data_IF_815943822856
#
_entry.id   IF_815943822856
#
_cell.length_a   1.000
_cell.length_b   1.000
_cell.length_c   1.000
_cell.angle_alpha   90.00
_cell.angle_beta   90.00
_cell.angle_gamma   90.00
#
_symmetry.space_group_name_H-M   'P 1'
#
loop_
_entity.id
_entity.type
_entity.pdbx_description
1 polymer ?
#
# COMPACT_ATOMS: atom_id res chain seq x y z
N UNK A 1 -9.39 4.69 -18.26
CA UNK A 1 -8.33 4.79 -17.23
C UNK A 1 -8.96 3.02 -17.36
N UNK A 2 -7.90 2.44 -17.79
CA UNK A 2 -7.08 1.34 -17.48
C UNK A 2 -7.42 0.39 -16.60
N UNK A 3 -8.25 -0.92 -16.21
CA UNK A 3 -8.15 -1.48 -15.21
C UNK A 3 -7.23 -1.60 -14.17
N UNK A 4 -5.96 -2.13 -15.07
CA UNK A 4 -4.70 -1.98 -14.36
C UNK A 4 -4.01 -0.29 -13.68
N UNK A 5 -4.30 0.34 -14.23
CA UNK A 5 -4.12 1.84 -13.17
C UNK A 5 -5.09 2.02 -12.42
N UNK A 6 -6.93 1.44 -12.58
CA UNK A 6 -7.57 1.84 -11.79
C UNK A 6 -7.42 0.82 -10.50
N UNK A 7 -6.58 -0.48 -10.84
CA UNK A 7 -6.32 -1.36 -9.36
C UNK A 7 -5.28 -0.68 -8.53
N UNK A 8 -4.02 -0.34 -9.41
CA UNK A 8 -3.09 -0.16 -8.80
C UNK A 8 -3.17 1.87 -7.84
N UNK A 9 -4.29 2.50 -8.45
CA UNK A 9 -4.11 3.45 -7.83
C UNK A 9 -5.48 3.65 -6.41
N UNK A 10 -6.24 2.29 -6.68
CA UNK A 10 -7.18 1.71 -5.47
C UNK A 10 -6.33 1.47 -4.18
N UNK A 11 -5.17 0.40 -5.06
CA UNK A 11 -4.17 -0.09 -3.89
C UNK A 11 -3.61 0.76 -3.53
N UNK A 12 -3.09 1.99 -4.11
CA UNK A 12 -2.15 2.98 -3.58
C UNK A 12 -2.96 3.63 -2.23
N UNK A 13 -3.73 4.30 -3.05
CA UNK A 13 -5.41 4.70 -1.97
C UNK A 13 -5.35 3.85 -0.34
N UNK A 14 -5.77 2.89 -0.26
CA UNK A 14 -5.73 1.87 0.23
C UNK A 14 -4.76 1.75 1.62
N UNK A 15 -3.52 1.69 0.93
CA UNK A 15 -2.83 1.28 1.52
C UNK A 15 -2.04 2.51 2.31
N UNK A 16 -1.84 3.50 0.65
CA UNK A 16 -1.15 5.17 1.96
C UNK A 16 -2.33 5.45 3.11
N UNK A 17 -3.87 5.03 3.22
CA UNK A 17 -4.75 5.26 4.50
C UNK A 17 -4.47 4.27 5.68
N UNK A 18 -4.27 3.45 5.15
CA UNK A 18 -3.98 2.41 6.38
C UNK A 18 -2.46 2.70 6.97
N UNK A 19 -1.63 3.12 6.23
CA UNK A 19 -0.47 3.90 6.76
C UNK A 19 -0.40 4.63 7.47
N UNK A 20 -1.19 5.84 7.39
CA UNK A 20 -1.42 7.01 8.06
C UNK A 20 -2.25 6.81 8.92
N UNK A 21 -3.05 5.84 9.07
CA UNK A 21 -3.77 5.40 10.32
C UNK A 21 -2.79 4.86 11.30
N UNK A 22 -1.91 3.65 10.68
CA UNK A 22 -0.66 3.03 11.68
C UNK A 22 0.16 3.92 12.46
N UNK A 23 0.54 5.12 11.13
CA UNK A 23 1.25 5.88 12.04
C UNK A 23 0.79 6.87 13.11
N UNK A 24 -0.59 7.57 13.15
CA UNK A 24 -1.02 7.90 13.84
C UNK A 24 -1.69 7.39 15.36
N UNK A 25 -1.50 5.72 14.85
CA UNK A 25 -1.58 5.26 16.29
C UNK A 25 -0.34 5.22 17.12
N UNK A 26 1.17 5.22 16.68
CA UNK A 26 2.26 5.07 16.81
C UNK A 26 2.57 5.61 18.27
N UNK A 27 2.37 6.95 18.65
CA UNK A 27 2.11 7.44 19.44
C UNK A 27 1.84 6.80 20.85
N UNK A 28 0.60 6.19 21.37
CA UNK A 28 -0.47 5.61 21.34
C UNK A 28 0.63 4.16 22.16
N UNK A 29 1.47 3.62 21.31
CA UNK A 29 1.72 2.29 21.36
C UNK A 29 3.13 2.74 22.60
N UNK A 30 3.24 1.51 23.40
CA UNK A 30 4.36 1.82 24.39
C UNK A 30 5.55 0.84 23.87
N UNK A 31 6.62 1.90 24.01
CA UNK A 31 7.81 1.14 23.49
C UNK A 31 8.37 -0.44 24.18
N UNK A 32 8.96 -1.36 22.51
CA UNK A 32 9.40 -2.37 23.27
C UNK A 32 7.90 -3.26 23.27
N UNK A 33 6.78 -2.82 23.32
CA UNK A 33 5.50 -3.50 23.44
C UNK A 33 5.41 -4.19 21.76
N UNK A 34 4.64 -5.79 21.93
CA UNK A 34 4.61 -6.40 20.83
C UNK A 34 3.77 -5.87 19.46
N UNK A 35 2.49 -5.15 20.05
CA UNK A 35 1.95 -4.24 19.02
C UNK A 35 3.02 -3.13 18.11
N UNK A 36 3.72 -2.81 18.73
CA UNK A 36 4.32 -1.89 18.27
C UNK A 36 5.37 -2.41 17.40
N UNK A 37 6.26 -3.65 17.68
CA UNK A 37 6.84 -4.64 16.89
C UNK A 37 6.02 -5.01 15.57
N UNK A 38 4.66 -5.40 15.60
CA UNK A 38 3.50 -5.81 14.69
C UNK A 38 3.48 -4.26 13.87
N UNK A 39 3.33 -3.29 14.30
CA UNK A 39 3.07 -1.95 13.42
C UNK A 39 4.19 -1.48 12.82
N UNK A 40 5.70 -1.69 12.98
CA UNK A 40 6.68 -1.37 12.36
C UNK A 40 6.57 -2.70 11.36
N UNK A 41 6.80 -3.75 11.52
CA UNK A 41 6.83 -4.80 10.23
C UNK A 41 5.79 -4.48 9.40
N UNK A 42 4.20 -4.04 9.78
CA UNK A 42 2.78 -3.90 8.92
C UNK A 42 3.70 -2.56 8.03
N UNK A 43 3.95 -1.66 8.70
CA UNK A 43 4.60 -0.58 7.72
C UNK A 43 5.54 -0.53 7.35
N UNK A 44 6.64 -1.82 7.25
CA UNK A 44 7.35 -2.23 6.09
C UNK A 44 6.80 -3.12 4.87
N UNK A 45 6.03 -3.89 5.37
CA UNK A 45 5.35 -4.36 4.45
C UNK A 45 4.38 -3.71 3.41
N UNK A 46 3.71 -2.65 3.90
CA UNK A 46 3.24 -1.30 3.38
C UNK A 46 4.01 -0.38 2.39
N UNK A 47 4.91 -0.35 2.82
CA UNK A 47 6.48 0.75 2.09
C UNK A 47 6.94 -0.27 0.99
N UNK A 48 6.75 -1.31 1.12
CA UNK A 48 7.23 -2.44 -0.57
C UNK A 48 5.61 -2.44 -1.10
N UNK A 49 4.65 -2.62 -0.92
CA UNK A 49 4.03 -2.43 -1.86
C UNK A 49 3.20 -0.97 -2.30
N UNK A 50 3.39 0.08 -1.19
CA UNK A 50 3.54 1.47 -1.87
C UNK A 50 4.91 1.50 -3.34
N UNK A 51 5.54 1.34 -2.59
CA UNK A 51 6.93 1.02 -3.73
C UNK A 51 6.38 0.43 -5.14
N UNK A 52 5.83 -1.37 -5.01
CA UNK A 52 5.02 -1.78 -5.89
C UNK A 52 4.78 -0.77 -6.98
N UNK A 53 3.15 -0.24 -6.31
CA UNK A 53 1.87 0.24 -6.48
C UNK A 53 2.63 1.94 -7.42
N UNK A 54 3.28 2.45 -6.66
CA UNK A 54 4.43 3.40 -7.30
C UNK A 54 4.89 3.85 -8.95
N UNK A 55 5.21 2.11 -8.99
CA UNK A 55 6.29 1.89 -9.65
C UNK A 55 5.36 1.15 -11.04
N UNK A 56 4.55 0.60 -10.78
CA UNK A 56 3.33 -0.03 -11.41
C UNK A 56 2.56 1.07 -12.08
N UNK A 57 2.17 1.83 -11.42
CA UNK A 57 1.74 3.53 -12.43
C UNK A 57 2.72 4.05 -13.04
N UNK A 58 4.32 4.16 -12.64
CA UNK A 58 5.18 5.31 -13.17
C UNK A 58 5.61 4.34 -14.42
N UNK A 59 5.60 3.14 -14.41
CA UNK A 59 6.11 2.40 -15.52
C UNK A 59 4.89 2.28 -16.67
N UNK A 60 3.96 2.68 -16.05
CA UNK A 60 2.53 1.91 -16.83
C UNK A 60 2.11 0.70 -17.12
N UNK A 61 3.04 -0.33 -15.99
CA UNK A 61 2.79 -1.66 -15.86
C UNK A 61 1.37 -2.14 -15.97
N UNK A 62 0.96 -2.86 -17.17
CA UNK A 62 -0.34 -3.57 -17.35
C UNK A 62 -1.18 -5.17 -17.02
N UNK A 63 -0.79 -5.64 -15.76
CA UNK A 63 -0.63 -7.40 -15.70
C UNK A 63 -1.99 -7.03 -15.27
N UNK A 64 -3.16 -6.77 -15.63
CA UNK A 64 -4.97 -6.49 -15.71
C UNK A 64 -5.46 -6.07 -17.32
N UNK A 65 -4.73 -6.26 -17.80
CA UNK A 65 -4.92 -5.84 -19.51
C UNK A 65 -6.50 -6.61 -20.04
N UNK A 66 -5.79 -7.84 -19.12
CA UNK A 66 -6.75 -9.31 -20.29
C UNK A 66 -8.49 -8.64 -19.46
N UNK A 67 -8.41 -8.14 -18.51
CA UNK A 67 -10.08 -7.45 -18.13
C UNK A 67 -10.36 -6.15 -18.75
N UNK A 68 -9.56 -5.49 -19.66
CA UNK A 68 -10.24 -4.51 -20.57
C UNK A 68 -10.62 -5.23 -21.31
N UNK A 69 -10.43 -6.33 -22.09
CA UNK A 69 -10.95 -6.68 -23.75
C UNK A 69 -12.03 -7.55 -23.56
N UNK A 70 -12.82 -7.82 -22.02
CA UNK A 70 -14.16 -8.10 -22.09
C UNK A 70 -15.39 -7.10 -22.21
#
# INVERSE_FOLDING_TARGET
MDTSEAVFRALLSITLTLAVILLALFPFQEPGSESRVISIMALSVQGVMIAIATAGLYFGWKPFEFLDEI
#
